data_IF_382455471968
#
_entry.id   IF_382455471968
#
_cell.length_a   1.000
_cell.length_b   1.000
_cell.length_c   1.000
_cell.angle_alpha   90.00
_cell.angle_beta   90.00
_cell.angle_gamma   90.00
#
_symmetry.space_group_name_H-M   'P 1'
#
loop_
_entity.id
_entity.type
_entity.pdbx_description
1 polymer ?
#
# COMPACT_ATOMS: atom_id res chain seq x y z
N UNK A 1 1.49 14.24 -9.63
CA UNK A 1 1.04 13.01 -9.08
C UNK A 1 2.06 12.14 -9.56
N UNK A 2 3.39 11.57 -9.86
CA UNK A 2 4.17 10.95 -9.97
C UNK A 2 3.86 9.55 -10.18
N UNK A 3 2.10 9.11 -10.58
CA UNK A 3 2.15 7.49 -10.45
C UNK A 3 1.58 7.30 -8.77
N UNK A 4 1.09 8.41 -8.08
CA UNK A 4 0.29 8.07 -6.43
C UNK A 4 -1.11 8.12 -6.63
N UNK A 5 -2.08 7.73 -5.74
CA UNK A 5 -3.29 7.34 -6.02
C UNK A 5 -3.89 8.93 -5.31
N UNK A 6 -5.11 9.02 -5.73
CA UNK A 6 -5.91 10.23 -5.52
C UNK A 6 -6.22 9.89 -4.06
N UNK A 7 -6.51 8.96 -3.43
CA UNK A 7 -6.70 8.76 -1.86
C UNK A 7 -5.45 9.24 -1.15
N UNK A 8 -4.05 9.36 -1.27
CA UNK A 8 -3.13 9.78 -0.72
C UNK A 8 -3.04 11.12 -0.69
N UNK A 9 -3.75 12.10 -0.68
CA UNK A 9 -3.48 13.65 -0.10
C UNK A 9 -4.30 14.34 -1.15
N UNK A 10 -4.69 13.36 -2.15
CA UNK A 10 -5.23 15.16 -3.27
C UNK A 10 -6.22 15.81 -2.78
N UNK A 11 -6.20 17.48 -3.06
CA UNK A 11 -7.53 18.33 -2.46
C UNK A 11 -8.59 17.80 -2.27
N UNK A 12 -8.95 17.29 -3.67
CA UNK A 12 -10.56 17.25 -3.48
C UNK A 12 -10.95 15.48 -2.90
N UNK A 13 -9.78 15.05 -2.39
CA UNK A 13 -10.21 13.17 -1.30
C UNK A 13 -10.44 14.15 0.15
N UNK A 14 -10.98 13.43 0.80
CA UNK A 14 -10.83 13.53 2.53
C UNK A 14 -9.84 13.86 3.13
N UNK A 15 -8.54 12.67 2.25
CA UNK A 15 -7.31 12.94 3.07
C UNK A 15 -6.87 13.95 2.99
N UNK A 16 -7.00 14.78 2.03
CA UNK A 16 -6.05 16.22 1.46
C UNK A 16 -6.98 17.28 2.14
N UNK A 17 -8.10 17.08 2.86
CA UNK A 17 -9.01 17.87 3.51
C UNK A 17 -8.21 17.88 4.74
N UNK A 18 -8.48 16.89 5.68
CA UNK A 18 -8.34 16.66 6.45
C UNK A 18 -6.78 16.89 7.51
N UNK A 19 -5.64 16.50 6.19
CA UNK A 19 -4.68 16.43 6.87
C UNK A 19 -3.67 17.14 5.59
N UNK A 20 -2.29 17.53 6.79
CA UNK A 20 -1.40 18.72 6.01
C UNK A 20 -0.39 17.72 4.68
N UNK A 21 -0.29 17.40 3.84
CA UNK A 21 -0.34 16.49 3.27
C UNK A 21 1.30 17.43 2.67
N UNK A 22 2.28 16.56 2.75
CA UNK A 22 3.55 17.25 2.38
C UNK A 22 4.07 15.63 1.22
N UNK A 23 3.64 16.15 -0.44
CA UNK A 23 4.02 15.14 -1.45
C UNK A 23 5.16 15.18 -1.77
N UNK A 24 5.93 14.23 -2.24
CA UNK A 24 7.25 13.66 -2.69
C UNK A 24 6.94 12.93 -4.36
N UNK A 25 8.17 12.94 -4.97
CA UNK A 25 8.14 13.06 -6.03
C UNK A 25 9.29 12.10 -6.74
N UNK A 26 8.80 11.64 -8.24
CA UNK A 26 9.90 11.02 -9.13
C UNK A 26 10.95 11.67 -8.80
N UNK A 27 12.46 11.83 -9.25
CA UNK A 27 13.17 12.35 -9.58
C UNK A 27 13.29 12.76 -11.14
N UNK A 28 13.17 14.14 -11.66
CA UNK A 28 12.88 14.32 -13.01
C UNK A 28 13.89 13.52 -14.17
N UNK A 29 14.59 13.46 -13.98
CA UNK A 29 16.11 12.59 -14.79
C UNK A 29 16.10 11.14 -14.84
N UNK A 30 15.69 10.36 -13.34
CA UNK A 30 15.82 9.00 -13.63
C UNK A 30 14.63 8.50 -13.99
N UNK A 31 13.36 8.98 -13.41
CA UNK A 31 11.91 9.06 -13.04
C UNK A 31 12.30 7.88 -11.96
N UNK A 32 13.00 7.91 -11.50
CA UNK A 32 12.94 7.21 -9.82
C UNK A 32 12.72 7.85 -8.72
N UNK A 33 12.18 7.45 -7.29
CA UNK A 33 11.80 7.82 -6.14
C UNK A 33 13.56 7.79 -5.80
N UNK A 34 13.42 9.40 -5.50
CA UNK A 34 15.11 9.89 -4.85
C UNK A 34 14.77 9.79 -3.43
N UNK A 35 15.32 8.59 -2.74
CA UNK A 35 14.89 8.64 -1.28
C UNK A 35 15.88 9.45 -0.44
N UNK A 36 16.87 10.28 -0.74
CA UNK A 36 17.35 11.15 -0.13
C UNK A 36 16.84 12.57 -0.39
N UNK A 37 15.94 12.60 -1.41
CA UNK A 37 14.96 13.96 -1.60
C UNK A 37 13.94 13.67 -0.06
N UNK A 38 13.05 12.40 -0.17
CA UNK A 38 12.09 11.97 0.56
C UNK A 38 12.79 11.85 2.14
N UNK A 39 14.42 11.61 2.42
CA UNK A 39 14.20 11.71 3.55
C UNK A 39 14.30 13.04 4.32
N UNK A 40 14.93 14.02 3.20
CA UNK A 40 15.16 15.36 3.91
C UNK A 40 13.77 16.37 3.97
N UNK A 41 12.87 16.01 2.62
CA UNK A 41 11.57 16.01 3.16
C UNK A 41 10.80 15.27 4.45
N UNK A 42 10.84 14.28 5.15
CA UNK A 42 10.78 13.72 5.87
C UNK A 42 10.82 14.66 7.58
N UNK A 43 12.36 14.82 7.45
CA UNK A 43 13.04 15.54 8.34
C UNK A 43 12.42 17.09 8.56
N UNK A 44 12.18 17.94 7.46
CA UNK A 44 11.73 18.89 7.20
C UNK A 44 9.80 19.21 8.37
N UNK A 45 9.53 17.96 7.45
CA UNK A 45 7.98 18.08 7.65
C UNK A 45 7.80 17.71 8.78
N UNK A 46 8.40 16.47 9.32
CA UNK A 46 8.15 15.90 10.80
C UNK A 46 7.21 14.80 10.87
N UNK A 47 6.34 14.02 9.39
CA UNK A 47 4.57 13.72 9.45
C UNK A 47 5.02 12.50 10.07
N UNK A 48 3.48 12.78 10.76
CA UNK A 48 3.17 11.46 11.66
C UNK A 48 2.93 9.89 11.24
N UNK A 49 3.36 10.44 9.73
CA UNK A 49 2.91 8.84 8.86
C UNK A 49 3.29 9.16 7.48
N UNK A 50 3.74 8.32 6.77
CA UNK A 50 5.01 8.05 5.76
C UNK A 50 3.80 7.36 5.04
N UNK A 51 3.01 7.57 3.66
CA UNK A 51 2.74 6.69 2.73
C UNK A 51 3.39 6.02 1.44
N UNK A 52 3.94 4.55 1.46
CA UNK A 52 4.35 4.29 -0.02
C UNK A 52 3.66 3.39 -0.68
N UNK A 53 3.42 3.72 -1.78
CA UNK A 53 2.18 2.81 -2.70
C UNK A 53 1.90 3.88 -3.81
N UNK A 54 2.07 2.65 -4.90
CA UNK A 54 1.72 3.84 -6.36
C UNK A 54 0.52 3.21 -6.88
N UNK A 55 -0.01 3.89 -8.01
CA UNK A 55 -1.16 3.48 -8.95
C UNK A 55 -0.36 2.93 -10.06
N UNK A 56 0.81 3.66 -10.83
CA UNK A 56 0.93 3.59 -11.61
C UNK A 56 2.63 4.04 -12.11
N UNK A 57 3.26 3.64 -10.79
CA UNK A 57 4.79 3.81 -10.69
C UNK A 57 5.53 2.28 -10.91
N UNK A 58 6.22 2.39 -12.31
CA UNK A 58 7.05 1.33 -12.58
C UNK A 58 7.59 0.34 -11.83
N UNK A 59 8.11 1.18 -10.77
CA UNK A 59 9.61 0.65 -10.18
C UNK A 59 8.86 -0.01 -9.02
N UNK A 60 9.89 -0.81 -7.92
CA UNK A 60 9.28 -0.99 -6.82
C UNK A 60 10.29 -0.54 -6.13
N UNK A 61 9.43 -0.04 -4.96
CA UNK A 61 10.01 0.49 -3.67
C UNK A 61 10.94 -0.41 -2.81
N UNK A 62 12.06 0.43 -2.23
CA UNK A 62 12.94 -0.16 -1.11
C UNK A 62 12.51 0.25 -0.14
N UNK A 63 11.68 -0.93 0.08
CA UNK A 63 10.93 -0.93 1.52
C UNK A 63 12.00 -0.58 3.02
N UNK A 64 12.66 -0.95 2.80
CA UNK A 64 13.66 -0.64 3.75
C UNK A 64 14.35 0.38 4.33
N UNK A 65 14.65 1.00 3.08
CA UNK A 65 15.04 3.15 2.63
C UNK A 65 13.84 3.78 3.14
N UNK A 66 12.58 3.26 3.12
CA UNK A 66 11.22 3.65 3.90
C UNK A 66 11.13 3.81 5.13
N UNK A 67 11.59 2.45 6.30
CA UNK A 67 11.83 2.28 7.30
C UNK A 67 12.38 2.84 7.56
N UNK A 68 13.68 2.75 7.35
CA UNK A 68 14.81 3.99 7.94
C UNK A 68 14.68 5.63 8.05
N UNK A 69 13.94 5.71 6.78
CA UNK A 69 13.24 7.13 6.67
C UNK A 69 12.03 7.41 7.95
N UNK A 70 11.22 6.68 7.94
CA UNK A 70 10.47 6.91 8.99
C UNK A 70 10.75 6.52 10.62
N UNK A 71 11.47 5.78 10.65
CA UNK A 71 12.33 5.77 12.08
C UNK A 71 13.09 6.89 13.13
N UNK A 72 14.36 7.30 11.59
CA UNK A 72 14.68 8.36 11.64
C UNK A 72 13.75 9.89 11.99
N UNK A 73 12.50 10.25 11.64
CA UNK A 73 11.74 11.18 11.74
C UNK A 73 10.29 10.63 12.94
N UNK A 74 10.48 9.27 13.35
CA UNK A 74 9.06 8.82 14.45
C UNK A 74 7.90 8.56 13.68
N UNK A 75 8.04 8.33 12.27
CA UNK A 75 6.78 8.47 11.84
C UNK A 75 6.15 6.71 11.31
N UNK A 76 5.10 6.52 11.28
CA UNK A 76 4.92 4.80 10.77
C UNK A 76 4.89 5.49 9.57
N UNK A 77 5.07 3.93 9.34
CA UNK A 77 4.91 3.46 7.36
C UNK A 77 4.19 3.03 7.17
N UNK A 78 2.98 3.77 6.35
CA UNK A 78 2.02 2.98 5.60
C UNK A 78 1.98 2.17 4.04
N UNK A 79 1.90 1.37 3.86
CA UNK A 79 2.44 0.32 2.89
C UNK A 79 1.49 0.12 2.19
N UNK A 80 0.94 1.12 0.79
CA UNK A 80 -0.27 0.45 0.19
C UNK A 80 0.14 -0.08 -1.27
N UNK A 81 -0.25 -1.19 -1.00
CA UNK A 81 -0.03 -2.51 -2.05
C UNK A 81 -1.72 -2.67 -2.82
N UNK A 82 -2.07 -1.88 -3.02
CA UNK A 82 -3.20 -2.44 -3.64
C UNK A 82 -3.28 -2.74 -5.11
N UNK A 83 -2.78 -2.08 -5.53
CA UNK A 83 -2.05 -2.81 -7.35
C UNK A 83 -1.47 -3.82 -7.25
N UNK A 84 -0.69 -4.23 -6.04
CA UNK A 84 0.41 -5.12 -6.35
C UNK A 84 0.07 -6.57 -5.45
N UNK A 85 -0.79 -6.36 -4.84
CA UNK A 85 -1.02 -7.41 -3.90
C UNK A 85 -1.09 -8.79 -3.98
N UNK A 86 -1.57 -9.10 -5.30
CA UNK A 86 -1.71 -10.72 -5.80
C UNK A 86 0.24 -10.98 -6.03
N UNK A 87 1.13 -10.20 -6.70
CA UNK A 87 1.97 -10.22 -6.94
C UNK A 87 3.17 -10.28 -5.41
N UNK A 88 2.85 -9.76 -4.71
CA UNK A 88 3.51 -9.38 -3.27
C UNK A 88 3.35 -10.79 -2.93
N UNK A 89 1.77 -11.60 -2.46
CA UNK A 89 2.19 -12.72 -2.51
C UNK A 89 2.47 -14.19 -3.36
N UNK A 90 2.23 -13.84 -4.14
CA UNK A 90 2.94 -14.93 -5.35
C UNK A 90 4.61 -14.70 -5.26
N UNK A 91 4.99 -13.85 -4.46
CA UNK A 91 6.80 -13.90 -4.32
C UNK A 91 7.12 -13.06 -5.90
N UNK A 92 6.62 -12.31 -6.84
CA UNK A 92 6.38 -11.91 -7.72
C UNK A 92 7.07 -10.05 -7.55
N UNK A 93 6.76 -9.59 -6.48
CA UNK A 93 6.96 -8.12 -6.22
C UNK A 93 7.41 -8.39 -4.55
N UNK A 94 8.40 -7.04 -4.54
CA UNK A 94 8.89 -7.20 -2.42
C UNK A 94 7.81 -7.01 -2.04
N UNK A 95 7.91 -7.74 -1.10
CA UNK A 95 6.42 -7.58 0.46
C UNK A 95 7.28 -6.26 1.13
N UNK A 96 6.26 -5.55 1.74
CA UNK A 96 6.86 -4.55 2.85
C UNK A 96 6.47 -5.08 4.43
N UNK A 97 6.48 -6.18 4.40
CA UNK A 97 5.98 -7.41 5.80
C UNK A 97 7.11 -7.35 6.28
N UNK A 98 7.54 -6.67 7.82
CA UNK A 98 8.68 -6.63 8.51
C UNK A 98 8.99 -5.40 8.38
N UNK A 99 8.83 -4.34 7.10
CA UNK A 99 8.94 -3.01 7.20
C UNK A 99 7.89 -2.14 7.63
N UNK A 100 6.82 -2.45 7.04
CA UNK A 100 5.36 -1.22 6.91
C UNK A 100 5.03 -1.38 8.69
N UNK A 101 4.79 -0.49 9.69
CA UNK A 101 3.67 -0.72 10.54
C UNK A 101 2.30 -1.00 10.03
N UNK A 102 1.67 -0.60 8.60
CA UNK A 102 0.11 -1.14 8.07
C UNK A 102 0.72 -1.11 7.04
N UNK A 103 0.04 -2.42 6.51
CA UNK A 103 -0.16 -2.63 4.95
C UNK A 103 -1.33 -2.52 4.71
N UNK A 104 -2.03 -1.62 3.49
CA UNK A 104 -3.35 -1.48 2.61
C UNK A 104 -3.27 -1.98 1.60
N UNK A 105 -4.28 -2.85 1.40
CA UNK A 105 -4.58 -3.40 -0.29
C UNK A 105 -5.90 -3.78 -0.68
N UNK A 106 -6.62 -3.50 -1.68
CA UNK A 106 -7.70 -3.98 -2.45
C UNK A 106 -7.82 -4.85 -2.86
N UNK A 107 -8.96 -5.73 -2.55
CA UNK A 107 -8.76 -7.26 -3.10
C UNK A 107 -9.54 -7.56 -4.49
N UNK A 108 -9.93 -6.87 -5.09
CA UNK A 108 -10.70 -6.46 -6.76
C UNK A 108 -9.16 -6.41 -7.63
N UNK A 109 -8.30 -5.91 -7.01
CA UNK A 109 -7.06 -5.64 -8.40
C UNK A 109 -6.32 -7.17 -8.73
N UNK A 110 -4.85 -7.48 -8.38
CA UNK A 110 -3.90 -7.95 -9.11
C UNK A 110 -4.31 -9.63 -8.09
N UNK A 111 -5.08 -9.34 -6.66
CA UNK A 111 -5.39 -10.46 -5.45
C UNK A 111 -6.64 -11.02 -6.13
N UNK A 112 -7.52 -10.60 -7.78
CA UNK A 112 -8.87 -11.70 -8.02
C UNK A 112 -10.00 -11.04 -7.51
N UNK A 113 -9.97 -10.79 -6.32
CA UNK A 113 -10.98 -11.19 -5.48
C UNK A 113 -12.40 -10.17 -5.36
N UNK A 114 -13.88 -10.18 -5.10
CA UNK A 114 -14.52 -9.00 -4.87
C UNK A 114 -14.16 -7.57 -4.67
N UNK A 115 -14.96 -6.40 -4.67
CA UNK A 115 -14.90 -5.08 -4.51
C UNK A 115 -14.47 -5.26 -2.66
N UNK A 116 -13.80 -5.07 -2.36
CA UNK A 116 -13.07 -4.61 -1.06
C UNK A 116 -11.99 -4.06 -0.90
N UNK A 117 -11.76 -3.93 0.68
CA UNK A 117 -9.77 -3.69 0.98
C UNK A 117 -9.64 -4.68 2.10
N UNK A 118 -8.66 -4.59 2.78
CA UNK A 118 -7.64 -5.23 3.76
C UNK A 118 -6.99 -4.06 4.15
N UNK A 119 -6.84 -4.24 5.65
CA UNK A 119 -5.92 -3.46 6.64
C UNK A 119 -5.22 -4.31 7.15
N UNK A 120 -3.57 -4.86 7.29
CA UNK A 120 -2.92 -5.47 7.77
C UNK A 120 -1.75 -4.72 8.99
N UNK A 121 -1.70 -5.08 10.26
CA UNK A 121 -0.45 -4.67 10.96
C UNK A 121 -0.12 -5.98 11.55
N UNK A 122 1.15 -6.06 12.24
CA UNK A 122 1.56 -6.72 13.41
C UNK A 122 1.52 -5.80 14.78
N UNK A 123 1.09 -5.00 14.59
CA UNK A 123 0.33 -4.28 16.24
C UNK A 123 -0.01 -4.48 16.79
N UNK A 124 -0.69 -5.44 17.87
CA UNK A 124 -2.06 -5.67 18.34
C UNK A 124 -2.33 -4.11 18.65
N UNK A 125 -1.86 -3.22 19.21
CA UNK A 125 -2.25 -2.18 19.92
C UNK A 125 -3.00 -1.40 18.22
N UNK A 126 -2.07 -1.06 17.60
CA UNK A 126 -2.94 -0.68 16.01
C UNK A 126 -4.22 -1.62 15.71
N UNK A 127 -3.74 -2.27 15.68
CA UNK A 127 -4.88 -3.38 15.17
C UNK A 127 -6.24 -3.13 16.10
N UNK A 128 -6.65 -3.01 17.15
CA UNK A 128 -7.20 -2.34 17.58
C UNK A 128 -7.87 -1.30 17.78
N UNK A 129 -6.62 -0.05 17.36
CA UNK A 129 -7.25 1.18 16.70
C UNK A 129 -7.88 1.18 15.61
N UNK A 130 -7.39 0.40 14.27
CA UNK A 130 -7.83 0.93 13.16
C UNK A 130 -9.45 -0.29 13.20
N UNK A 131 -9.38 -1.28 14.04
CA UNK A 131 -10.67 -1.55 13.84
C UNK A 131 -11.98 -0.56 14.64
N UNK A 132 -11.47 0.04 15.56
CA UNK A 132 -12.78 1.16 16.19
C UNK A 132 -12.66 2.27 15.16
N UNK A 133 -11.55 3.06 14.41
CA UNK A 133 -11.53 3.63 13.23
C UNK A 133 -12.38 3.13 12.39
N UNK A 134 -12.76 1.71 11.92
CA UNK A 134 -13.20 1.28 10.49
C UNK A 134 -15.06 1.29 10.89
N UNK A 135 -14.97 0.36 12.19
CA UNK A 135 -16.34 0.50 12.47
C UNK A 135 -16.03 0.47 14.24
N UNK A 136 -17.49 0.92 14.62
CA UNK A 136 -18.21 2.01 14.33
C UNK A 136 -17.69 3.52 13.54
N UNK A 137 -16.49 3.69 13.86
CA UNK A 137 -16.32 4.95 13.13
C UNK A 137 -16.09 5.46 11.99
N UNK A 138 -15.81 4.48 10.86
CA UNK A 138 -16.18 5.52 9.50
C UNK A 138 -17.45 4.88 8.92
N UNK A 139 -17.28 3.48 9.00
CA UNK A 139 -18.28 2.18 8.40
C UNK A 139 -18.87 1.79 9.48
N UNK A 140 -20.41 1.02 9.06
CA UNK A 140 -21.64 0.47 9.48
C UNK A 140 -21.32 -1.11 8.98
N UNK A 141 -22.98 -1.43 8.98
CA UNK A 141 -22.76 -3.16 8.47
C UNK A 141 -21.99 -2.57 7.28
N UNK A 142 -21.72 -4.33 7.22
CA UNK A 142 -21.04 -4.76 6.06
C UNK A 142 -21.53 -5.74 5.00
N UNK A 143 -21.15 -6.03 3.70
CA UNK A 143 -21.79 -7.00 2.83
C UNK A 143 -20.70 -8.18 3.29
N UNK A 144 -22.34 -9.17 3.73
CA UNK A 144 -21.17 -10.23 4.29
C UNK A 144 -20.89 -11.31 3.05
N UNK A 145 -21.62 -11.44 2.24
CA UNK A 145 -21.55 -11.71 0.96
C UNK A 145 -19.88 -11.69 0.37
N UNK A 146 -19.76 -10.28 0.50
CA UNK A 146 -18.06 -9.94 0.13
C UNK A 146 -17.13 -10.52 0.78
N UNK A 147 -17.27 -10.92 2.09
CA UNK A 147 -16.50 -11.33 2.71
C UNK A 147 -16.08 -12.82 2.91
N UNK A 148 -17.60 -13.35 2.20
CA UNK A 148 -16.89 -14.89 2.02
C UNK A 148 -16.41 -14.62 0.38
N UNK A 149 -16.49 -13.98 -0.51
CA UNK A 149 -15.73 -13.95 -1.54
C UNK A 149 -14.42 -13.67 -1.31
N UNK A 150 -13.99 -13.00 -0.67
CA UNK A 150 -12.61 -12.46 0.13
C UNK A 150 -12.39 -13.92 0.45
N UNK A 151 -12.73 -14.35 1.45
CA UNK A 151 -11.99 -15.81 1.70
C UNK A 151 -11.55 -16.42 0.56
N UNK A 152 -12.69 -16.80 -0.28
CA UNK A 152 -12.26 -17.76 -1.33
C UNK A 152 -11.09 -17.28 -2.40
N UNK A 153 -11.25 -15.86 -2.56
CA UNK A 153 -10.17 -15.24 -3.17
C UNK A 153 -8.54 -15.44 -2.42
N UNK A 154 -8.26 -15.20 -0.98
CA UNK A 154 -7.21 -15.52 -0.35
C UNK A 154 -6.57 -16.89 -0.16
N UNK A 155 -8.11 -17.98 0.03
CA UNK A 155 -7.66 -19.69 -0.44
C UNK A 155 -6.83 -19.68 -1.76
N UNK A 156 -7.15 -18.85 -3.23
CA UNK A 156 -6.92 -19.05 -3.81
C UNK A 156 -6.03 -18.91 -4.42
N UNK A 157 -5.43 -17.58 -3.66
CA UNK A 157 -3.93 -16.85 -3.57
C UNK A 157 -2.80 -17.57 -3.29
N UNK A 158 -3.19 -18.84 -2.28
CA UNK A 158 -2.47 -19.52 -1.61
C UNK A 158 -1.40 -20.78 -2.57
N UNK A 159 -2.48 -20.59 -4.00
CA UNK A 159 -2.44 -22.07 -5.05
C UNK A 159 -1.17 -21.97 -5.76
N UNK A 160 -0.24 -22.63 -6.37
CA UNK A 160 0.34 -22.51 -7.50
C UNK A 160 -0.10 -21.91 -8.71
N UNK A 161 -1.01 -22.34 -9.44
CA UNK A 161 -1.79 -21.72 -10.33
C UNK A 161 -1.90 -20.12 -10.05
N UNK A 162 -1.77 -19.56 -8.55
CA UNK A 162 -2.21 -18.28 -8.90
C UNK A 162 -0.72 -17.57 -8.81
N UNK A 163 0.38 -18.13 -8.32
CA UNK A 163 1.58 -17.98 -8.28
C UNK A 163 1.98 -18.33 -9.69
N UNK A 164 1.38 -18.81 -10.61
CA UNK A 164 1.92 -18.99 -11.94
C UNK A 164 1.72 -17.65 -12.74
N UNK A 165 0.32 -17.36 -12.65
CA UNK A 165 -0.38 -16.39 -13.08
C UNK A 165 -0.10 -14.40 -12.71
N UNK A 166 0.57 -14.55 -11.52
CA UNK A 166 0.93 -13.62 -11.16
C UNK A 166 2.53 -13.59 -11.81
N UNK A 167 3.31 -14.32 -11.95
CA UNK A 167 4.77 -14.32 -12.28
C UNK A 167 4.47 -14.07 -14.37
N UNK A 168 3.21 -14.68 -14.47
CA UNK A 168 3.30 -14.37 -16.30
C UNK A 168 2.74 -13.13 -16.10
N UNK A 169 1.93 -12.46 -15.17
CA UNK A 169 1.55 -10.98 -15.40
C UNK A 169 2.65 -9.87 -15.90
N UNK A 170 3.77 -10.47 -14.55
CA UNK A 170 5.05 -9.71 -14.76
C UNK A 170 5.75 -9.94 -16.18
N UNK A 171 5.70 -10.96 -16.08
CA UNK A 171 6.79 -11.52 -17.83
C UNK A 171 6.09 -10.52 -18.63
N UNK A 172 4.87 -10.80 -18.66
CA UNK A 172 3.87 -9.92 -20.12
C UNK A 172 4.20 -8.36 -20.21
N UNK A 173 4.03 -8.09 -18.71
CA UNK A 173 5.33 -6.59 -18.77
C UNK A 173 5.81 -6.06 -19.39
N UNK A 174 7.02 -7.08 -19.02
CA UNK A 174 8.63 -7.12 -19.76
C UNK A 174 8.68 -7.26 -21.24
N UNK A 175 7.81 -7.64 -21.78
CA UNK A 175 7.42 -8.26 -22.99
C UNK A 175 7.04 -6.58 -24.03
N UNK A 176 6.06 -5.99 -23.48
CA UNK A 176 5.47 -4.77 -23.52
C UNK A 176 6.57 -3.77 -23.85
#
# INVERSE_FOLDING_TARGET
>A
AHGGHLTHGSPVNLSGQLFDVAPYSVDERTERLDYDMIEALAIERRPKMIIAGYTSYPHSPDWARFRQIADRVGAYLLADIAHVAGMVIAGAYPTPLGYADVITFTTHKTLCGPRGACILTTSPALARKIDHAVFPGLQGGPHVNTFAGIAVALHLAQTDQFRQLQHQIVSNAAAL
#
